data_IF_062599296638
#
_entry.id   IF_062599296638
#
_cell.length_a   1.000
_cell.length_b   1.000
_cell.length_c   1.000
_cell.angle_alpha   90.00
_cell.angle_beta   90.00
_cell.angle_gamma   90.00
#
_symmetry.space_group_name_H-M   'P 1'
#
loop_
_entity.id
_entity.type
_entity.pdbx_description
1 polymer ?
#
# COMPACT_ATOMS: atom_id res chain seq x y z
N UNK A 1 -2.25 41.25 -32.83
CA UNK A 1 -1.70 40.15 -33.25
C UNK A 1 -1.35 39.71 -32.10
N UNK A 2 -2.59 38.75 -31.43
CA UNK A 2 -1.43 38.22 -29.90
C UNK A 2 -1.02 36.66 -30.26
N UNK A 3 0.17 36.98 -29.42
CA UNK A 3 1.03 35.24 -29.49
C UNK A 3 0.57 34.11 -28.59
N UNK A 4 0.42 33.16 -29.83
CA UNK A 4 0.22 31.67 -29.57
C UNK A 4 0.43 31.16 -27.76
N UNK A 5 0.03 30.78 -27.02
CA UNK A 5 -0.06 30.46 -25.79
C UNK A 5 -0.04 28.60 -25.55
N UNK A 6 1.55 28.70 -26.02
CA UNK A 6 2.00 26.90 -25.82
C UNK A 6 1.46 26.18 -24.56
N UNK A 7 0.12 25.71 -24.87
CA UNK A 7 -0.12 24.58 -23.30
C UNK A 7 1.37 23.70 -22.96
N UNK A 8 1.59 24.04 -21.93
CA UNK A 8 2.43 23.44 -20.75
C UNK A 8 1.91 22.15 -20.89
N UNK A 9 1.97 21.00 -21.05
CA UNK A 9 1.52 19.52 -20.31
C UNK A 9 2.25 19.56 -19.34
N UNK A 10 1.10 19.13 -18.18
CA UNK A 10 1.79 18.84 -17.08
C UNK A 10 2.17 17.24 -16.85
N UNK A 11 3.36 16.99 -17.30
CA UNK A 11 3.94 15.54 -17.41
C UNK A 11 3.87 15.47 -15.49
N UNK A 12 2.78 14.58 -15.30
CA UNK A 12 2.29 13.54 -14.09
C UNK A 12 3.35 12.99 -13.92
N UNK A 13 4.60 12.99 -13.11
CA UNK A 13 5.76 12.41 -13.10
C UNK A 13 6.20 13.41 -11.42
N UNK A 14 5.20 13.35 -10.47
CA UNK A 14 5.65 13.54 -9.39
C UNK A 14 6.60 12.54 -8.89
N UNK A 15 7.70 12.47 -9.58
CA UNK A 15 8.95 11.37 -8.76
C UNK A 15 8.99 12.16 -7.22
N UNK A 16 8.48 10.79 -5.98
CA UNK A 16 8.80 11.19 -4.83
C UNK A 16 10.32 11.86 -5.06
N UNK A 17 9.76 13.05 -3.69
CA UNK A 17 10.96 13.85 -3.86
C UNK A 17 11.40 13.13 -2.72
N UNK A 18 13.02 12.50 -3.15
CA UNK A 18 14.14 12.02 -2.52
C UNK A 18 14.40 13.50 -1.73
N UNK A 19 13.49 13.02 -0.74
CA UNK A 19 14.45 14.20 0.60
C UNK A 19 15.48 13.54 1.22
N UNK A 20 17.05 14.33 0.50
CA UNK A 20 18.06 14.41 0.62
C UNK A 20 18.32 14.96 2.16
N UNK A 21 18.43 13.72 3.24
CA UNK A 21 18.86 14.12 4.39
C UNK A 21 20.39 14.05 4.45
N UNK A 22 21.04 15.03 4.59
CA UNK A 22 22.54 14.87 5.50
C UNK A 22 23.19 13.86 5.20
N UNK A 23 24.36 13.05 4.72
CA UNK A 23 24.45 12.07 5.07
C UNK A 23 25.42 11.97 5.97
N UNK A 24 24.90 11.68 7.16
CA UNK A 24 26.30 11.60 8.74
C UNK A 24 26.53 10.21 8.63
N UNK A 25 28.28 10.11 8.85
CA UNK A 25 28.39 8.61 9.22
C UNK A 25 27.68 8.46 10.82
N UNK A 26 26.64 8.12 10.76
CA UNK A 26 26.29 7.28 12.16
C UNK A 26 25.11 6.06 11.57
N UNK A 27 25.46 5.06 12.87
CA UNK A 27 24.76 3.90 12.47
C UNK A 27 23.11 4.37 12.39
N UNK A 28 22.28 5.38 12.30
CA UNK A 28 21.06 5.50 12.46
C UNK A 28 20.55 5.41 11.04
N UNK A 29 21.09 5.50 9.61
CA UNK A 29 20.12 5.53 8.48
C UNK A 29 18.77 5.13 8.48
N UNK A 30 17.31 5.33 9.10
CA UNK A 30 16.26 4.77 9.27
C UNK A 30 15.71 5.17 7.06
N UNK A 31 15.09 5.08 6.60
CA UNK A 31 14.39 4.24 5.36
C UNK A 31 12.76 4.91 5.73
N UNK A 32 12.38 6.01 4.76
CA UNK A 32 10.49 6.31 4.46
C UNK A 32 10.14 5.13 4.55
N UNK A 33 10.38 3.83 3.87
CA UNK A 33 9.77 2.14 4.25
C UNK A 33 9.75 2.17 5.55
N UNK A 34 10.75 1.77 6.38
CA UNK A 34 10.69 1.25 7.49
C UNK A 34 9.60 2.31 8.65
N UNK A 35 9.93 3.98 8.28
CA UNK A 35 8.84 4.66 9.15
C UNK A 35 7.27 3.93 8.97
N UNK A 36 7.23 4.17 7.45
CA UNK A 36 5.44 3.65 7.13
C UNK A 36 5.13 2.21 7.42
N UNK A 37 6.00 1.70 7.56
CA UNK A 37 5.79 -0.03 8.18
C UNK A 37 5.40 0.28 10.00
N UNK A 38 6.16 0.11 10.23
CA UNK A 38 6.16 0.76 11.77
C UNK A 38 5.08 2.12 12.13
N UNK A 39 4.35 2.82 11.22
CA UNK A 39 3.45 3.50 11.57
C UNK A 39 2.02 2.42 11.24
N UNK A 40 2.11 1.87 10.69
CA UNK A 40 1.04 0.90 9.50
C UNK A 40 0.72 -0.53 11.06
N UNK A 41 1.37 -0.74 11.75
CA UNK A 41 1.87 -2.08 12.37
C UNK A 41 1.82 -1.87 13.62
N UNK A 42 1.63 -0.34 14.01
CA UNK A 42 1.75 0.23 15.11
C UNK A 42 0.76 -0.46 16.68
N UNK A 43 -0.35 -1.52 16.18
CA UNK A 43 -0.89 -2.43 17.02
C UNK A 43 -0.09 -3.79 17.15
N UNK A 44 0.91 -4.10 17.03
CA UNK A 44 1.45 -5.39 16.62
C UNK A 44 2.82 -5.81 17.82
N UNK A 45 2.92 -4.57 18.47
CA UNK A 45 4.19 -4.40 19.41
C UNK A 45 5.66 -4.47 18.90
N UNK A 46 6.69 -3.65 19.02
CA UNK A 46 7.65 -3.61 18.69
C UNK A 46 8.44 -4.80 18.34
N UNK A 47 8.39 -5.80 19.40
CA UNK A 47 9.24 -7.36 18.97
C UNK A 47 8.71 -7.62 17.41
N UNK A 48 7.57 -8.00 17.26
CA UNK A 48 6.81 -7.80 15.87
C UNK A 48 7.10 -7.48 14.40
N UNK A 49 7.10 -5.73 14.51
CA UNK A 49 7.79 -5.46 13.74
C UNK A 49 8.96 -5.53 13.50
N UNK A 50 9.86 -5.64 14.21
CA UNK A 50 11.00 -6.10 13.78
C UNK A 50 11.85 -6.80 13.59
N UNK A 51 10.49 -8.29 13.44
CA UNK A 51 10.46 -9.54 12.57
C UNK A 51 10.34 -8.79 11.12
N UNK A 52 8.92 -8.35 11.20
CA UNK A 52 8.62 -8.24 10.18
C UNK A 52 9.57 -7.12 9.26
N UNK A 53 10.33 -6.34 9.64
CA UNK A 53 11.48 -5.34 9.32
C UNK A 53 12.42 -6.05 8.87
N UNK A 54 12.93 -7.37 9.54
CA UNK A 54 13.82 -8.20 8.80
C UNK A 54 13.70 -8.91 7.64
N UNK A 55 12.42 -9.52 7.92
CA UNK A 55 11.66 -9.78 6.67
C UNK A 55 11.36 -9.20 5.45
N UNK A 56 12.05 -7.66 5.35
CA UNK A 56 11.83 -7.05 4.56
C UNK A 56 13.55 -6.37 3.82
N UNK A 57 14.41 -6.98 4.87
CA UNK A 57 15.94 -6.93 4.95
C UNK A 57 16.31 -6.09 5.31
N UNK A 58 15.63 -5.13 6.77
CA UNK A 58 15.86 -4.06 7.39
C UNK A 58 16.39 -4.96 8.68
N UNK A 59 17.48 -5.06 9.17
CA UNK A 59 18.00 -5.38 10.32
C UNK A 59 17.58 -4.36 11.48
N UNK A 60 16.48 -4.10 12.83
CA UNK A 60 16.56 -3.56 13.56
C UNK A 60 16.11 -4.33 14.82
N UNK A 61 17.23 -3.96 15.66
CA UNK A 61 16.82 -4.52 17.18
C UNK A 61 15.27 -3.87 17.51
N UNK A 62 14.37 -5.15 18.33
CA UNK A 62 13.01 -4.61 19.20
C UNK A 62 13.25 -3.33 19.40
N UNK A 63 14.50 -2.84 20.56
CA UNK A 63 14.81 -1.55 20.98
C UNK A 63 14.72 -0.34 19.95
N UNK A 64 15.44 -0.41 19.13
CA UNK A 64 15.44 0.16 18.10
C UNK A 64 14.56 0.97 17.42
N UNK A 65 13.83 -0.58 17.35
CA UNK A 65 12.05 0.05 16.77
C UNK A 65 11.68 0.75 17.53
N UNK A 66 11.19 0.60 19.02
CA UNK A 66 11.01 0.81 20.13
C UNK A 66 11.37 2.06 20.07
N UNK A 67 12.75 3.05 20.34
CA UNK A 67 13.04 4.12 20.60
C UNK A 67 12.94 4.73 19.35
N UNK A 68 12.91 4.42 18.43
CA UNK A 68 12.59 5.33 16.78
C UNK A 68 11.08 5.38 16.40
N UNK A 69 10.39 4.90 16.83
CA UNK A 69 9.12 5.22 17.11
C UNK A 69 7.90 6.30 17.78
N UNK A 70 9.30 6.39 19.53
CA UNK A 70 8.80 7.35 20.38
C UNK A 70 9.82 8.71 20.26
N UNK A 71 10.77 8.56 19.36
CA UNK A 71 11.48 9.51 19.65
C UNK A 71 11.25 10.54 17.91
N UNK A 72 11.02 9.43 17.14
CA UNK A 72 11.02 10.00 15.29
C UNK A 72 9.48 10.32 15.17
N UNK A 73 8.90 8.88 14.95
CA UNK A 73 7.49 8.44 15.16
C UNK A 73 6.85 9.70 15.97
N UNK A 74 6.78 10.07 16.93
CA UNK A 74 6.10 10.12 18.21
C UNK A 74 4.85 9.59 18.67
N UNK A 75 5.18 8.52 18.68
CA UNK A 75 4.38 7.79 19.38
C UNK A 75 4.63 6.30 20.22
N UNK A 76 3.91 5.72 21.41
CA UNK A 76 4.76 4.75 21.89
C UNK A 76 4.24 3.50 21.19
N UNK A 77 5.34 2.32 20.83
CA UNK A 77 4.85 1.08 20.90
C UNK A 77 4.73 0.36 22.18
N UNK A 78 3.71 -0.84 21.81
CA UNK A 78 3.75 -1.83 23.39
C UNK A 78 4.78 -2.63 22.94
N UNK A 79 5.38 -3.93 23.56
CA UNK A 79 5.95 -4.91 23.58
C UNK A 79 5.53 -6.13 22.60
N UNK A 80 4.05 -6.38 23.12
CA UNK A 80 3.34 -7.14 22.58
C UNK A 80 2.36 -6.75 21.37
N UNK A 81 1.70 -7.81 20.68
CA UNK A 81 0.30 -7.12 19.84
C UNK A 81 -0.45 -6.62 20.98
N UNK A 82 -1.81 -5.49 20.76
CA UNK A 82 -2.35 -4.84 21.05
C UNK A 82 -3.83 -6.20 20.82
N UNK A 83 -4.29 -6.84 21.79
CA UNK A 83 -5.38 -7.49 21.81
C UNK A 83 -6.84 -6.66 20.53
N UNK A 84 -7.06 -7.40 19.48
CA UNK A 84 -8.32 -6.29 19.05
C UNK A 84 -7.57 -6.80 17.32
N UNK A 85 -6.72 -7.68 17.05
CA UNK A 85 -6.45 -8.10 15.27
C UNK A 85 -7.45 -8.86 14.64
N UNK A 86 -8.57 -8.68 13.81
CA UNK A 86 -8.97 -9.84 13.31
C UNK A 86 -8.40 -10.90 12.07
N UNK A 87 -8.65 -12.07 12.16
CA UNK A 87 -8.14 -13.19 11.68
C UNK A 87 -8.78 -12.28 10.01
N UNK A 88 -8.20 -12.60 9.38
CA UNK A 88 -8.59 -12.36 7.41
C UNK A 88 -9.58 -13.30 6.99
N UNK A 89 -10.28 -12.62 6.21
CA UNK A 89 -11.44 -13.35 6.23
C UNK A 89 -11.39 -14.06 5.22
N UNK A 90 -10.09 -14.28 3.87
CA UNK A 90 -10.33 -15.24 3.19
C UNK A 90 -9.76 -16.19 3.63
N UNK A 91 -8.57 -16.25 4.39
CA UNK A 91 -7.23 -17.23 4.40
C UNK A 91 -7.79 -18.02 6.35
N UNK A 92 -8.25 -17.18 7.06
CA UNK A 92 -8.60 -17.37 8.29
C UNK A 92 -7.16 -17.90 9.29
N UNK A 93 -5.75 -17.95 8.12
CA UNK A 93 -4.66 -18.21 9.16
C UNK A 93 -4.00 -16.97 9.70
N UNK A 94 -4.10 -15.76 8.89
CA UNK A 94 -3.33 -14.46 9.22
C UNK A 94 -4.08 -13.03 9.75
N UNK A 95 -3.71 -12.58 10.34
CA UNK A 95 -4.27 -11.66 10.71
C UNK A 95 -4.75 -10.31 10.26
N UNK A 96 -5.57 -9.23 10.15
CA UNK A 96 -6.21 -8.33 9.10
C UNK A 96 -5.69 -7.09 10.28
N UNK A 97 -4.93 -6.64 9.60
CA UNK A 97 -4.26 -5.06 10.11
C UNK A 97 -5.11 -4.01 10.02
N UNK A 98 -5.23 -3.25 11.43
CA UNK A 98 -6.41 -2.28 10.76
C UNK A 98 -5.97 -1.02 10.75
N UNK A 99 -4.55 -1.09 10.61
CA UNK A 99 -3.80 0.21 10.61
C UNK A 99 -3.08 0.59 8.79
N UNK A 100 -3.68 -0.74 8.00
CA UNK A 100 -3.33 -0.84 6.78
C UNK A 100 -5.17 -0.89 5.85
N UNK A 101 -4.68 -0.38 4.78
CA UNK A 101 -5.93 -0.75 3.57
C UNK A 101 -6.42 -2.01 3.69
N UNK A 102 -5.79 -3.01 3.26
CA UNK A 102 -5.80 -4.16 3.48
C UNK A 102 -6.80 -4.97 5.03
N UNK A 103 -6.56 -5.07 6.42
CA UNK A 103 -7.46 -5.13 7.11
C UNK A 103 -8.38 -4.57 7.46
N UNK A 104 -8.06 -3.39 6.88
CA UNK A 104 -9.73 -2.48 7.03
C UNK A 104 -11.04 -3.00 5.86
N UNK A 105 -10.39 -3.81 5.12
CA UNK A 105 -11.44 -4.10 4.50
C UNK A 105 -11.57 -5.94 4.63
N UNK A 106 -10.63 -6.28 6.01
CA UNK A 106 -10.81 -7.68 6.48
C UNK A 106 -9.85 -8.52 5.72
N UNK A 107 -8.48 -8.03 5.35
CA UNK A 107 -7.93 -9.29 4.61
C UNK A 107 -6.40 -8.79 5.25
N UNK A 108 -5.67 -10.06 5.39
CA UNK A 108 -4.24 -9.76 5.57
C UNK A 108 -3.46 -9.35 3.92
N UNK A 109 -2.21 -8.70 4.32
CA UNK A 109 -1.55 -8.53 3.25
C UNK A 109 -1.74 -9.13 1.66
N UNK A 110 -1.48 -10.55 1.78
CA UNK A 110 -1.14 -11.81 1.02
C UNK A 110 -2.40 -11.34 -0.10
N UNK A 111 -3.68 -11.98 1.06
CA UNK A 111 -5.04 -12.05 0.52
C UNK A 111 -5.43 -10.97 -0.18
N UNK A 112 -5.28 -9.56 0.50
CA UNK A 112 -5.46 -8.15 -0.25
C UNK A 112 -4.91 -7.88 -1.66
N UNK A 113 -3.83 -8.58 -1.79
CA UNK A 113 -2.93 -8.25 -3.34
C UNK A 113 -3.88 -9.41 -3.80
N UNK A 114 -3.37 -10.41 -3.58
CA UNK A 114 -4.69 -11.58 -4.86
C UNK A 114 -5.52 -11.10 -5.02
N UNK A 115 -6.72 -10.42 -4.21
CA UNK A 115 -7.65 -9.70 -4.38
C UNK A 115 -7.82 -8.98 -5.34
N UNK A 116 -7.00 -7.87 -5.16
CA UNK A 116 -6.72 -7.08 -6.25
C UNK A 116 -6.55 -7.49 -7.51
N UNK A 117 -5.50 -8.61 -7.62
CA UNK A 117 -5.22 -9.32 -9.02
C UNK A 117 -6.61 -9.15 -9.60
N UNK A 118 -7.25 -10.09 -9.04
CA UNK A 118 -8.65 -10.75 -9.45
C UNK A 118 -9.36 -9.41 -9.82
N UNK A 119 -9.36 -8.53 -9.30
CA UNK A 119 -10.80 -7.41 -9.36
C UNK A 119 -10.31 -7.01 -10.64
N UNK A 120 -9.07 -6.68 -10.88
CA UNK A 120 -8.17 -5.99 -11.96
C UNK A 120 -8.61 -6.88 -13.37
N UNK A 121 -8.75 -8.43 -13.06
CA UNK A 121 -8.84 -9.39 -14.15
C UNK A 121 -10.51 -9.32 -14.58
N UNK A 122 -11.16 -9.13 -13.62
CA UNK A 122 -13.08 -8.89 -13.49
C UNK A 122 -13.56 -7.92 -14.43
N UNK A 123 -12.60 -6.72 -14.07
CA UNK A 123 -12.79 -5.22 -14.63
C UNK A 123 -12.23 -5.50 -16.35
N UNK A 124 -11.21 -5.97 -16.66
CA UNK A 124 -11.26 -5.90 -17.58
C UNK A 124 -12.10 -6.99 -18.95
N UNK A 125 -12.56 -8.18 -17.79
CA UNK A 125 -13.47 -8.87 -18.63
C UNK A 125 -15.03 -8.12 -18.60
N UNK A 126 -15.13 -7.54 -17.76
CA UNK A 126 -16.51 -7.34 -17.80
C UNK A 126 -16.74 -5.91 -19.09
N UNK A 127 -15.75 -5.05 -19.03
CA UNK A 127 -14.97 -4.70 -20.27
C UNK A 127 -15.07 -5.15 -21.60
N UNK A 128 -14.30 -5.77 -21.82
CA UNK A 128 -14.84 -6.79 -23.09
C UNK A 128 -16.09 -6.86 -23.35
N UNK A 129 -17.03 -7.80 -22.42
CA UNK A 129 -18.23 -8.17 -22.78
C UNK A 129 -19.00 -7.55 -22.66
N UNK A 130 -18.93 -6.09 -22.32
CA UNK A 130 -19.76 -4.83 -22.39
C UNK A 130 -19.47 -4.60 -23.93
N UNK A 131 -18.29 -4.50 -24.67
CA UNK A 131 -17.41 -3.92 -26.10
C UNK A 131 -18.44 -5.10 -26.72
N UNK A 132 -18.28 -6.47 -26.45
CA UNK A 132 -18.55 -7.08 -27.77
C UNK A 132 -20.55 -6.90 -27.50
N UNK A 133 -21.00 -6.79 -26.42
CA UNK A 133 -22.14 -6.23 -26.65
C UNK A 133 -23.00 -5.26 -27.41
N UNK A 134 -22.08 -4.24 -27.18
CA UNK A 134 -22.73 -2.95 -28.26
C UNK A 134 -21.88 -3.29 -29.86
N UNK A 135 -20.88 -4.46 -29.72
CA UNK A 135 -20.94 -4.00 -31.07
C UNK A 135 -21.81 -5.31 -31.99
N UNK A 136 -22.54 -6.16 -31.00
CA UNK A 136 -23.31 -7.23 -31.67
C UNK A 136 -24.92 -6.28 -31.68
N UNK A 137 -24.99 -5.58 -30.97
CA UNK A 137 -25.52 -4.10 -31.10
C UNK A 137 -25.77 -3.63 -32.01
N UNK A 138 -25.31 -2.52 -32.39
CA UNK A 138 -24.18 -2.01 -33.38
C UNK A 138 -24.86 -2.72 -34.93
N UNK A 139 -24.12 -3.85 -35.22
CA UNK A 139 -24.71 -4.98 -36.38
C UNK A 139 -26.13 -5.26 -36.15
N UNK A 140 -26.53 -5.33 -35.44
CA UNK A 140 -28.33 -5.76 -35.56
C UNK A 140 -28.83 -4.13 -35.65
N UNK A 141 -28.92 -3.33 -35.30
CA UNK A 141 -29.10 -1.87 -36.27
C UNK A 141 -28.74 -1.12 -37.41
N UNK A 142 -28.01 -1.79 -38.14
CA UNK A 142 -27.40 -1.75 -39.39
C UNK A 142 -28.08 -2.46 -40.77
N UNK A 143 -28.52 -3.84 -39.76
CA UNK A 143 -29.23 -4.89 -40.30
C UNK A 143 -30.25 -4.45 -40.48
N UNK A 144 -30.74 -3.81 -39.93
CA UNK A 144 -32.78 -3.28 -39.49
C UNK A 144 -32.72 -1.64 -40.61
N UNK A 145 -31.42 -1.30 -40.88
CA UNK A 145 -31.81 -0.01 -41.96
C UNK A 145 -31.68 -0.71 -42.94
#
# INVERSE_FOLDING_TARGET
>A
MPKRMESYRVDSVERARVVKRARNKSTYFWRDAEDRYISQHRTDGYVLISEGLKGMGYYRSPEAVRMHAYRCLKFPLSKYPEHGVRKCVECGCYDARPGTVAGRAGFCPTCWTKRKAQAMREGKSERAAESEYQREKKKRRKRDE
#
